data_IF_903330468972
#
_entry.id   IF_903330468972
#
_cell.length_a   1.000
_cell.length_b   1.000
_cell.length_c   1.000
_cell.angle_alpha   90.00
_cell.angle_beta   90.00
_cell.angle_gamma   90.00
#
_symmetry.space_group_name_H-M   'P 1'
#
loop_
_entity.id
_entity.type
_entity.pdbx_description
1 polymer ?
#
# COMPACT_ATOMS: atom_id res chain seq x y z
N UNK A 1 -30.94 40.64 -18.91
CA UNK A 1 -29.77 40.62 -18.14
C UNK A 1 -29.57 39.46 -17.07
N UNK A 2 -28.78 38.11 -17.05
CA UNK A 2 -28.92 36.78 -16.38
C UNK A 2 -27.61 37.37 -15.55
N UNK A 3 -27.62 36.76 -14.14
CA UNK A 3 -26.65 36.40 -13.81
C UNK A 3 -27.07 34.94 -13.15
N UNK A 4 -26.02 33.94 -13.27
CA UNK A 4 -26.26 32.11 -13.12
C UNK A 4 -26.08 31.69 -11.68
N UNK A 5 -27.17 31.20 -10.88
CA UNK A 5 -26.40 30.91 -9.95
C UNK A 5 -25.56 30.07 -9.88
N UNK A 6 -24.73 30.30 -9.18
CA UNK A 6 -23.45 29.67 -8.43
C UNK A 6 -23.46 28.79 -8.02
N UNK A 7 -24.07 27.52 -8.15
CA UNK A 7 -24.15 26.28 -7.25
C UNK A 7 -22.80 25.38 -7.77
N UNK A 8 -21.84 26.12 -6.50
CA UNK A 8 -20.78 25.52 -5.73
C UNK A 8 -21.38 24.07 -4.90
N UNK A 9 -21.51 23.12 -5.50
CA UNK A 9 -21.78 22.15 -4.08
C UNK A 9 -20.35 21.93 -3.12
N UNK A 10 -20.00 22.81 -2.79
CA UNK A 10 -19.38 23.33 -1.22
C UNK A 10 -19.65 22.56 0.13
N UNK A 11 -20.84 21.72 -0.36
CA UNK A 11 -21.35 21.04 1.40
C UNK A 11 -20.91 20.00 1.23
N UNK A 12 -19.35 20.03 2.08
CA UNK A 12 -19.39 18.53 2.85
C UNK A 12 -20.32 17.99 3.90
N UNK A 13 -20.62 16.79 3.15
CA UNK A 13 -21.59 16.10 3.26
C UNK A 13 -22.04 15.70 5.10
N UNK A 14 -22.78 16.13 5.34
CA UNK A 14 -23.25 16.37 6.74
C UNK A 14 -22.94 14.94 7.88
N UNK A 15 -22.69 13.73 7.01
CA UNK A 15 -22.22 12.54 7.68
C UNK A 15 -20.97 12.60 8.25
N UNK A 16 -20.00 13.16 7.33
CA UNK A 16 -18.79 13.60 8.22
C UNK A 16 -18.46 14.72 9.06
N UNK A 17 -18.38 14.12 10.56
CA UNK A 17 -17.76 14.72 11.52
C UNK A 17 -16.38 14.97 11.58
N UNK A 18 -15.84 16.16 11.21
CA UNK A 18 -14.43 16.31 11.78
C UNK A 18 -13.74 16.92 13.02
N UNK A 19 -15.17 17.43 14.20
CA UNK A 19 -14.91 17.89 15.49
C UNK A 19 -13.76 17.21 16.17
N UNK A 20 -13.12 15.98 16.22
CA UNK A 20 -12.08 14.79 16.71
C UNK A 20 -10.94 15.43 15.89
N UNK A 21 -10.86 15.74 14.61
CA UNK A 21 -9.90 16.01 13.90
C UNK A 21 -8.86 16.96 14.65
N UNK A 22 -7.34 16.26 14.50
CA UNK A 22 -6.13 17.20 14.92
C UNK A 22 -5.01 16.96 13.75
N UNK A 23 -5.00 18.51 12.92
CA UNK A 23 -3.53 18.91 12.37
C UNK A 23 -2.35 18.13 12.75
N UNK A 24 -2.11 17.75 11.53
CA UNK A 24 -0.54 16.31 11.53
C UNK A 24 -0.72 15.46 12.61
N UNK A 25 -1.95 14.53 12.68
CA UNK A 25 -1.95 13.37 13.55
C UNK A 25 -1.20 11.88 13.28
N UNK A 26 -0.82 12.27 11.90
CA UNK A 26 -0.32 11.05 10.74
C UNK A 26 1.12 11.79 10.28
N UNK A 27 1.42 13.35 10.24
CA UNK A 27 2.26 14.29 9.70
C UNK A 27 3.39 13.60 10.92
N UNK A 28 4.60 12.98 10.35
CA UNK A 28 5.60 12.57 10.52
C UNK A 28 7.67 13.67 9.88
N UNK A 29 7.78 14.30 10.84
CA UNK A 29 8.88 14.93 9.58
C UNK A 29 10.41 13.77 9.64
N UNK A 30 10.37 13.48 7.83
CA UNK A 30 11.77 12.92 7.67
C UNK A 30 11.08 10.94 8.04
N UNK A 31 9.58 10.54 7.57
CA UNK A 31 9.16 9.27 8.10
C UNK A 31 9.88 8.82 6.56
N UNK A 32 10.62 7.51 6.73
CA UNK A 32 10.44 6.65 5.46
C UNK A 32 9.02 5.83 5.00
N UNK A 33 8.00 5.79 4.31
CA UNK A 33 7.04 5.45 4.02
C UNK A 33 7.58 3.81 3.60
N UNK A 34 7.00 2.40 4.03
CA UNK A 34 7.52 1.64 3.18
C UNK A 34 6.32 0.81 2.94
N UNK A 35 6.01 1.29 1.67
CA UNK A 35 4.85 0.81 1.41
C UNK A 35 4.46 -0.57 0.61
N UNK A 36 3.29 -1.38 1.58
CA UNK A 36 3.45 -2.72 1.42
C UNK A 36 3.19 -3.00 -0.13
N UNK A 37 4.11 -4.17 -0.88
CA UNK A 37 3.44 -4.26 -2.80
C UNK A 37 2.95 -5.51 -2.21
N UNK A 38 1.64 -5.63 -2.94
CA UNK A 38 0.65 -6.60 -3.16
C UNK A 38 1.22 -7.54 -4.51
N UNK A 39 1.14 -8.95 -4.09
CA UNK A 39 1.58 -9.66 -5.38
C UNK A 39 -0.36 -10.33 -5.77
N UNK A 40 0.08 -10.47 -7.27
CA UNK A 40 -1.05 -10.90 -7.62
C UNK A 40 -1.67 -12.13 -7.31
N UNK A 41 -2.89 -12.45 -7.10
CA UNK A 41 -3.46 -13.26 -5.84
C UNK A 41 -2.98 -14.84 -6.10
N UNK A 42 -2.81 -14.92 -7.47
CA UNK A 42 -2.80 -16.62 -8.12
C UNK A 42 -0.76 -16.77 -7.68
N UNK A 43 0.03 -15.97 -7.54
CA UNK A 43 1.27 -15.61 -7.37
C UNK A 43 1.09 -15.83 -5.69
N UNK A 44 0.64 -14.95 -4.78
CA UNK A 44 0.47 -15.30 -3.23
C UNK A 44 0.03 -16.61 -2.97
N UNK A 45 -1.02 -16.85 -3.58
CA UNK A 45 -1.76 -18.41 -3.15
C UNK A 45 -0.62 -19.25 -3.54
N UNK A 46 0.15 -19.55 -4.73
CA UNK A 46 1.18 -20.58 -4.87
C UNK A 46 2.07 -20.37 -3.74
N UNK A 47 2.70 -19.36 -3.72
CA UNK A 47 3.64 -18.95 -2.58
C UNK A 47 3.66 -19.44 -1.23
N UNK A 48 2.37 -19.02 -0.72
CA UNK A 48 1.16 -19.31 0.52
C UNK A 48 1.60 -20.92 0.72
N UNK A 49 1.39 -21.73 -0.17
CA UNK A 49 1.09 -23.24 -0.54
C UNK A 49 2.67 -24.13 -0.05
N UNK A 50 3.45 -22.96 -0.88
CA UNK A 50 4.85 -23.60 -0.86
C UNK A 50 5.59 -23.48 0.48
N UNK A 51 5.36 -22.32 1.40
CA UNK A 51 5.33 -21.85 2.47
C UNK A 51 5.34 -22.76 3.18
N UNK A 52 4.25 -23.03 3.92
CA UNK A 52 3.24 -24.12 4.40
C UNK A 52 3.61 -25.32 4.37
N UNK A 53 4.36 -26.00 2.66
CA UNK A 53 4.65 -27.32 2.37
C UNK A 53 6.16 -26.98 2.43
N UNK A 54 6.84 -26.00 3.23
CA UNK A 54 8.33 -25.91 3.58
C UNK A 54 8.47 -25.99 5.14
N UNK A 55 6.90 -25.41 5.80
CA UNK A 55 6.93 -24.99 7.30
C UNK A 55 7.81 -24.26 7.24
N UNK A 56 8.30 -22.76 6.50
CA UNK A 56 8.66 -21.76 6.87
C UNK A 56 7.62 -20.76 6.79
N UNK A 57 8.27 -19.60 7.20
CA UNK A 57 7.25 -18.02 7.32
C UNK A 57 7.30 -17.55 5.75
N UNK A 58 6.01 -17.08 5.26
CA UNK A 58 5.92 -16.61 4.04
C UNK A 58 6.69 -15.69 3.79
N UNK A 59 6.88 -14.70 4.08
CA UNK A 59 7.62 -13.23 3.92
C UNK A 59 9.00 -14.15 4.16
N UNK A 60 9.68 -14.68 4.58
CA UNK A 60 11.00 -15.14 4.67
C UNK A 60 10.94 -15.54 3.23
N UNK A 61 10.30 -17.05 2.79
CA UNK A 61 10.28 -17.53 1.79
C UNK A 61 10.67 -16.58 0.40
N UNK A 62 9.17 -15.36 0.37
CA UNK A 62 8.98 -14.39 -0.49
C UNK A 62 10.53 -13.73 -0.74
N UNK A 63 10.69 -13.21 0.52
CA UNK A 63 12.42 -12.00 0.38
C UNK A 63 13.09 -12.87 0.16
N UNK A 64 13.82 -14.38 0.16
CA UNK A 64 14.54 -15.41 0.25
C UNK A 64 14.83 -15.27 -1.57
N UNK A 65 13.03 -15.49 -2.20
CA UNK A 65 13.18 -15.39 -3.33
C UNK A 65 13.66 -14.44 -4.35
N UNK A 66 13.02 -13.14 -3.92
CA UNK A 66 13.38 -12.19 -4.28
C UNK A 66 14.58 -11.50 -4.11
N UNK A 67 15.75 -12.13 -3.27
CA UNK A 67 17.17 -12.15 -3.47
C UNK A 67 17.65 -12.23 -4.41
N UNK A 68 17.82 -13.52 -4.38
CA UNK A 68 18.11 -14.86 -5.20
C UNK A 68 18.26 -14.02 -6.76
N UNK A 69 16.80 -13.81 -7.34
CA UNK A 69 16.17 -13.24 -8.22
C UNK A 69 17.46 -11.91 -8.95
N UNK A 70 17.52 -11.07 -7.46
CA UNK A 70 18.14 -9.39 -7.55
C UNK A 70 19.50 -10.33 -7.68
N UNK A 71 20.35 -11.27 -6.97
CA UNK A 71 21.89 -11.56 -7.63
C UNK A 71 21.84 -12.01 -8.73
N UNK A 72 20.74 -12.80 -9.47
CA UNK A 72 20.90 -13.05 -10.77
C UNK A 72 20.83 -11.95 -11.58
N UNK A 73 20.02 -11.24 -11.55
CA UNK A 73 20.17 -9.76 -12.18
C UNK A 73 21.32 -9.01 -12.36
N UNK A 74 22.14 -9.08 -11.17
CA UNK A 74 23.04 -8.52 -11.11
C UNK A 74 24.50 -8.38 -11.27
N UNK A 75 24.23 -10.34 -11.39
CA UNK A 75 25.96 -11.18 -12.08
C UNK A 75 25.73 -11.54 -13.55
N UNK A 76 24.13 -11.18 -14.37
CA UNK A 76 23.83 -11.18 -16.00
C UNK A 76 24.20 -9.21 -16.31
N UNK A 77 25.19 -8.45 -15.29
CA UNK A 77 25.13 -6.84 -15.35
C UNK A 77 26.84 -6.82 -15.96
#
# INVERSE_FOLDING_TARGET
MSQATNTHDDDMPAEIDFSKGTRGKFFHPGVKLNLPVYLDEQVQSRLAALANAKGVDFSALVNDLLKKDIELIEMAR
#
